data_IF_794764792046
#
_entry.id   IF_794764792046
#
_cell.length_a   1.000
_cell.length_b   1.000
_cell.length_c   1.000
_cell.angle_alpha   90.00
_cell.angle_beta   90.00
_cell.angle_gamma   90.00
#
_symmetry.space_group_name_H-M   'P 1'
#
loop_
_entity.id
_entity.type
_entity.pdbx_description
1 polymer ?
#
# COMPACT_ATOMS: atom_id res chain seq x y z
N UNK A 1 13.46 23.83 16.63
CA UNK A 1 14.56 23.54 16.30
C UNK A 1 15.59 22.69 17.34
N UNK A 2 16.19 21.63 17.20
CA UNK A 2 16.94 20.94 17.94
C UNK A 2 17.75 21.93 19.11
N UNK A 3 16.91 22.09 20.12
CA UNK A 3 18.09 21.72 21.32
C UNK A 3 16.88 21.77 22.88
N UNK A 4 16.41 20.37 22.86
CA UNK A 4 17.08 20.18 24.62
C UNK A 4 18.18 18.55 24.40
N UNK A 5 19.01 18.63 24.96
CA UNK A 5 20.30 17.98 25.47
C UNK A 5 21.47 17.95 24.60
N UNK A 6 21.48 18.93 23.86
CA UNK A 6 22.85 19.10 23.05
C UNK A 6 23.39 18.00 22.67
N UNK A 7 23.07 17.12 21.78
CA UNK A 7 23.67 15.67 21.70
C UNK A 7 24.72 15.97 20.61
N UNK A 8 25.98 15.41 20.39
CA UNK A 8 27.15 15.26 19.45
C UNK A 8 26.58 14.49 18.47
N UNK A 9 25.81 13.51 18.12
CA UNK A 9 24.91 12.92 16.62
C UNK A 9 23.75 12.75 16.89
N UNK A 10 22.91 13.04 16.03
CA UNK A 10 21.52 12.43 15.87
C UNK A 10 21.04 11.70 14.48
N UNK A 11 20.29 10.54 15.46
CA UNK A 11 20.02 9.87 13.97
C UNK A 11 18.35 10.26 14.03
N UNK A 12 18.21 10.23 12.83
CA UNK A 12 16.46 10.57 12.33
C UNK A 12 16.20 9.03 11.77
N UNK A 13 15.05 7.93 12.69
CA UNK A 13 15.03 6.69 12.32
C UNK A 13 13.53 6.69 12.77
N UNK A 14 12.71 7.51 12.27
CA UNK A 14 11.26 7.83 12.72
C UNK A 14 10.35 7.17 11.54
N UNK A 15 10.91 6.24 10.47
CA UNK A 15 10.29 5.31 9.79
C UNK A 15 9.16 6.16 8.51
N UNK A 16 8.27 5.63 8.51
CA UNK A 16 7.26 6.24 7.25
C UNK A 16 5.65 6.39 7.90
N UNK A 17 4.64 6.92 7.35
CA UNK A 17 3.64 6.93 7.33
C UNK A 17 2.91 6.43 6.14
N UNK A 18 1.91 5.46 6.07
CA UNK A 18 1.01 5.36 5.09
C UNK A 18 0.44 6.75 4.55
N UNK A 19 0.70 6.64 2.94
CA UNK A 19 0.02 7.96 2.45
C UNK A 19 -1.52 7.97 2.02
N UNK A 20 -2.42 9.26 2.86
CA UNK A 20 -3.92 8.81 2.29
C UNK A 20 -3.79 10.01 1.06
N UNK A 21 -4.24 10.00 0.27
CA UNK A 21 -4.78 10.77 -1.21
C UNK A 21 -6.31 11.53 -0.18
N UNK A 22 -6.25 12.68 -0.87
CA UNK A 22 -7.50 13.89 -0.53
C UNK A 22 -8.64 12.81 -1.33
N UNK A 23 -9.35 11.57 -0.92
CA UNK A 23 -10.50 11.41 -1.60
C UNK A 23 -11.41 11.34 -0.40
N UNK A 24 -12.81 11.89 -0.70
CA UNK A 24 -13.94 11.57 0.42
C UNK A 24 -14.48 10.49 -0.12
N UNK A 25 -14.25 9.79 1.62
CA UNK A 25 -14.58 8.66 1.60
C UNK A 25 -16.54 8.45 2.36
N UNK A 26 -16.84 8.11 2.15
CA UNK A 26 -18.58 8.24 2.46
C UNK A 26 -18.74 7.87 3.83
N UNK A 27 -18.00 7.00 4.46
CA UNK A 27 -17.47 6.56 5.57
C UNK A 27 -16.76 5.71 6.03
N UNK A 28 -16.15 6.00 7.50
CA UNK A 28 -14.90 5.73 7.66
C UNK A 28 -14.40 3.90 7.57
N UNK A 29 -15.27 3.20 7.47
CA UNK A 29 -15.23 1.66 7.00
C UNK A 29 -14.99 1.01 6.15
N UNK A 30 -14.92 1.94 5.22
CA UNK A 30 -15.14 1.55 3.57
C UNK A 30 -13.39 1.81 2.97
N UNK A 31 -12.89 2.36 3.63
CA UNK A 31 -11.38 2.67 3.44
C UNK A 31 -10.53 2.22 4.62
N UNK A 32 -9.28 1.09 4.15
CA UNK A 32 -8.52 0.84 5.12
C UNK A 32 -6.86 0.82 4.23
N UNK A 33 -5.72 0.96 5.31
CA UNK A 33 -4.76 1.09 4.49
C UNK A 33 -4.41 -0.12 4.29
N UNK A 34 -3.33 -0.43 3.47
CA UNK A 34 -2.37 -2.40 3.25
C UNK A 34 -1.78 -2.16 4.83
N UNK A 35 -1.15 -1.58 5.56
CA UNK A 35 -1.14 -2.39 6.77
C UNK A 35 -2.43 -2.38 7.57
N UNK A 36 -3.15 -1.96 7.91
CA UNK A 36 -4.75 -2.41 8.43
C UNK A 36 -4.78 -3.65 8.15
N UNK A 37 -4.46 -3.82 6.85
CA UNK A 37 -5.38 -5.37 6.23
C UNK A 37 -4.32 -6.34 6.18
N UNK A 38 -2.81 -5.95 5.62
CA UNK A 38 -1.72 -7.14 6.45
C UNK A 38 -1.41 -7.41 7.62
N UNK A 39 -1.52 -6.58 8.73
CA UNK A 39 -1.68 -6.43 10.21
C UNK A 39 -3.01 -7.64 10.99
N UNK A 40 -3.46 -7.79 9.86
CA UNK A 40 -5.24 -8.62 10.29
C UNK A 40 -5.86 -7.90 11.38
N UNK A 41 -5.48 -6.25 11.60
CA UNK A 41 -6.38 -5.58 12.03
C UNK A 41 -8.06 -5.23 11.41
N UNK A 42 -7.82 -5.17 10.09
CA UNK A 42 -9.05 -5.40 9.70
C UNK A 42 -9.08 -5.83 8.29
N UNK A 43 -10.37 -6.29 7.64
CA UNK A 43 -10.76 -6.95 6.62
C UNK A 43 -11.43 -6.39 5.69
N UNK A 44 -11.29 -6.69 4.41
CA UNK A 44 -12.14 -6.50 3.40
C UNK A 44 -13.06 -7.00 2.98
N UNK A 45 -14.37 -6.67 2.03
CA UNK A 45 -15.27 -7.24 1.29
C UNK A 45 -15.37 -7.81 0.17
N UNK A 46 -16.05 -8.55 -0.69
CA UNK A 46 -15.93 -9.56 -1.92
C UNK A 46 -15.30 -8.71 -2.71
N UNK A 47 -15.37 -7.00 -2.98
CA UNK A 47 -15.03 -6.44 -4.42
C UNK A 47 -14.08 -5.18 -3.52
N UNK A 48 -13.30 -4.90 -3.86
CA UNK A 48 -12.13 -4.05 -3.49
C UNK A 48 -11.29 -3.09 -4.23
N UNK A 49 -11.22 -1.73 -4.40
CA UNK A 49 -11.18 -1.04 -5.36
C UNK A 49 -9.45 -0.96 -4.36
N UNK A 50 -8.01 -0.92 -5.17
CA UNK A 50 -7.18 -0.62 -4.53
C UNK A 50 -6.58 0.46 -5.05
N UNK A 51 -6.41 1.28 -3.97
CA UNK A 51 -6.25 3.06 -5.01
C UNK A 51 -4.10 3.14 -4.95
N UNK A 52 -3.94 2.99 -5.88
CA UNK A 52 -2.64 3.14 -6.25
C UNK A 52 -1.62 1.52 -6.70
N UNK A 53 -1.13 1.04 -7.83
CA UNK A 53 -0.50 0.50 -8.34
C UNK A 53 1.12 0.40 -7.99
N UNK A 54 1.36 0.97 -7.24
CA UNK A 54 2.81 0.75 -6.87
C UNK A 54 3.32 -1.01 -6.23
N UNK A 55 4.54 -0.77 -5.83
CA UNK A 55 4.92 -2.02 -5.24
C UNK A 55 4.06 -2.76 -4.22
N UNK A 56 3.46 -1.98 -3.19
CA UNK A 56 2.56 -2.89 -2.14
C UNK A 56 1.21 -2.73 -2.60
N UNK A 57 0.80 -1.97 -3.46
CA UNK A 57 -0.45 -1.90 -4.18
C UNK A 57 -0.66 -3.30 -5.03
N UNK A 58 0.26 -3.66 -5.44
CA UNK A 58 0.38 -4.76 -6.42
C UNK A 58 0.46 -5.86 -5.49
N UNK A 59 1.57 -5.69 -4.42
CA UNK A 59 1.42 -7.26 -3.36
C UNK A 59 0.16 -6.98 -2.58
N UNK A 60 -1.29 -6.17 -2.17
CA UNK A 60 -2.12 -6.70 -1.51
C UNK A 60 -3.19 -6.94 -2.89
N UNK A 61 -2.66 -6.74 -3.70
CA UNK A 61 -3.61 -7.61 -5.16
C UNK A 61 -3.66 -9.04 -4.91
N UNK A 62 -2.35 -9.27 -5.27
CA UNK A 62 -1.79 -10.59 -5.02
C UNK A 62 -2.12 -11.56 -4.12
N UNK A 63 -2.46 -10.67 -2.93
CA UNK A 63 -2.50 -11.57 -1.21
C UNK A 63 -3.72 -11.40 -1.61
N UNK A 64 -4.96 -10.60 -1.85
CA UNK A 64 -6.47 -10.83 -1.98
C UNK A 64 -6.74 -11.82 -3.10
N UNK A 65 -6.24 -11.88 -4.01
CA UNK A 65 -6.61 -12.81 -4.99
C UNK A 65 -6.55 -14.28 -4.76
N UNK A 66 -5.26 -14.33 -3.99
CA UNK A 66 -5.16 -15.87 -3.26
C UNK A 66 -6.80 -16.06 -2.14
N UNK A 67 -7.32 -15.33 -1.90
CA UNK A 67 -8.63 -15.21 -0.99
C UNK A 67 -9.96 -15.16 -2.07
N UNK A 68 -9.74 -14.88 -3.05
CA UNK A 68 -11.04 -15.36 -4.35
C UNK A 68 -11.61 -13.72 -3.83
N UNK A 69 -11.06 -12.68 -3.75
CA UNK A 69 -11.12 -11.17 -3.76
C UNK A 69 -11.47 -10.63 -5.60
N UNK A 70 -12.56 -9.89 -5.53
CA UNK A 70 -12.71 -9.61 -6.76
C UNK A 70 -12.46 -7.83 -6.83
N UNK A 71 -10.84 -7.62 -7.58
CA UNK A 71 -10.16 -6.49 -7.41
C UNK A 71 -9.85 -5.50 -8.46
N UNK A 72 -10.14 -4.48 -8.73
CA UNK A 72 -9.42 -3.62 -9.31
C UNK A 72 -8.68 -2.08 -8.84
N UNK A 73 -7.38 -2.32 -9.78
CA UNK A 73 -6.72 -1.40 -9.15
C UNK A 73 -6.16 0.01 -10.00
N UNK A 74 -6.87 1.03 -9.23
CA UNK A 74 -6.63 2.37 -9.75
C UNK A 74 -5.45 2.77 -9.76
N UNK A 75 -4.53 3.21 -10.91
CA UNK A 75 -3.37 3.94 -11.16
C UNK A 75 -3.30 4.75 -11.98
N UNK A 76 -2.51 5.89 -11.57
CA UNK A 76 -2.66 6.98 -11.99
C UNK A 76 -1.74 7.30 -13.27
N UNK A 77 -0.25 6.46 -13.31
CA UNK A 77 0.90 6.16 -13.98
C UNK A 77 0.15 5.08 -15.32
N UNK A 78 0.69 5.17 -15.95
CA UNK A 78 0.39 4.42 -17.73
C UNK A 78 1.11 3.07 -17.33
N UNK A 79 1.88 3.00 -16.00
CA UNK A 79 2.03 1.17 -15.54
C UNK A 79 2.11 1.07 -14.26
N UNK A 80 1.79 -0.07 -13.66
CA UNK A 80 1.63 -0.60 -12.18
C UNK A 80 3.20 -0.93 -11.86
N UNK A 81 3.74 -1.15 -10.26
CA UNK A 81 4.89 -1.80 -10.25
C UNK A 81 5.67 -1.23 -10.73
N UNK A 82 5.97 0.11 -11.07
CA UNK A 82 7.30 0.85 -11.48
C UNK A 82 7.96 1.60 -10.24
N UNK A 83 7.89 1.28 -9.32
CA UNK A 83 9.27 0.98 -8.03
C UNK A 83 8.96 0.03 -7.43
N UNK A 84 8.74 -1.05 -8.02
CA UNK A 84 8.75 -2.76 -7.59
C UNK A 84 10.25 -2.93 -8.18
N UNK A 85 11.14 -3.33 -7.45
CA UNK A 85 12.70 -4.46 -7.97
C UNK A 85 12.24 -5.01 -8.40
N UNK A 86 13.06 -4.99 -10.39
CA UNK A 86 12.92 -6.13 -11.37
C UNK A 86 12.88 -7.13 -11.14
N UNK A 87 13.60 -8.22 -9.91
CA UNK A 87 13.22 -9.35 -9.97
C UNK A 87 12.16 -9.76 -9.72
N UNK A 88 11.69 -9.17 -8.55
CA UNK A 88 10.42 -9.51 -8.05
C UNK A 88 9.06 -8.73 -8.98
N UNK A 89 9.39 -7.75 -9.39
CA UNK A 89 8.28 -7.19 -11.06
C UNK A 89 7.86 -8.43 -11.87
N UNK A 90 8.87 -9.45 -12.61
CA UNK A 90 8.87 -10.14 -13.34
C UNK A 90 7.64 -11.10 -12.98
N UNK A 91 8.21 -11.92 -11.97
CA UNK A 91 7.08 -13.07 -11.29
C UNK A 91 5.48 -12.28 -11.07
N UNK A 92 5.45 -10.99 -10.34
CA UNK A 92 4.52 -10.88 -9.45
C UNK A 92 3.30 -10.40 -10.44
N UNK A 93 4.05 -9.56 -11.61
CA UNK A 93 3.17 -9.02 -12.82
C UNK A 93 1.93 -10.43 -13.56
N UNK A 94 3.12 -11.31 -13.48
CA UNK A 94 2.55 -12.03 -14.67
C UNK A 94 1.70 -13.08 -13.95
N UNK A 95 1.28 -12.52 -12.49
CA UNK A 95 -0.29 -13.39 -11.46
C UNK A 95 -1.27 -12.36 -11.85
N UNK A 96 -0.99 -11.46 -12.01
CA UNK A 96 -1.95 -10.03 -11.89
C UNK A 96 -2.24 -10.15 -13.32
N UNK A 97 -2.34 -11.00 -14.41
CA UNK A 97 -2.81 -10.87 -15.58
C UNK A 97 -3.71 -12.35 -15.92
#
# INVERSE_FOLDING_TARGET
>A
MIKVNKPDQVILATGSLPFIPNIEVKDNNTAITAVDLLSSEKWVGSNVAVIGGGMVGCEVVDFLAEYGKNITIFEMLDKIATDMWVAIKINRIKRLK
#
